data_IF_329489909741
#
_entry.id   IF_329489909741
#
_cell.length_a   1.000
_cell.length_b   1.000
_cell.length_c   1.000
_cell.angle_alpha   90.00
_cell.angle_beta   90.00
_cell.angle_gamma   90.00
#
_symmetry.space_group_name_H-M   'P 1'
#
loop_
_entity.id
_entity.type
_entity.pdbx_description
1 polymer ?
#
# COMPACT_ATOMS: atom_id res chain seq x y z
N UNK A 1 -11.08 19.49 7.43
CA UNK A 1 -11.28 18.66 6.77
C UNK A 1 -11.57 17.64 7.39
N UNK A 2 -12.54 16.36 6.56
CA UNK A 2 -12.41 14.91 7.26
C UNK A 2 -11.62 14.18 7.24
N UNK A 3 -11.34 13.36 7.70
CA UNK A 3 -10.88 12.70 7.63
C UNK A 3 -10.82 11.42 6.50
N UNK A 4 -9.92 10.76 5.79
CA UNK A 4 -10.23 9.51 4.43
C UNK A 4 -9.22 8.93 4.95
N UNK A 5 -9.33 7.57 4.75
CA UNK A 5 -8.10 6.45 5.07
C UNK A 5 -8.95 5.61 4.08
N UNK A 6 -7.88 4.95 3.34
CA UNK A 6 -8.41 3.32 2.91
C UNK A 6 -7.44 2.22 3.25
N UNK A 7 -8.06 1.40 2.74
CA UNK A 7 -7.71 -0.12 3.02
C UNK A 7 -7.16 -0.69 0.99
N UNK A 8 -6.05 -0.79 0.31
CA UNK A 8 -6.14 -0.83 -1.14
C UNK A 8 -5.36 -2.10 -1.42
N UNK A 9 -6.09 -3.18 -1.15
CA UNK A 9 -5.55 -4.83 -1.24
C UNK A 9 -5.49 -5.20 -2.85
N UNK A 10 -4.64 -5.89 -2.91
CA UNK A 10 -3.83 -6.42 -5.06
C UNK A 10 -4.74 -7.65 -4.44
N UNK A 11 -5.37 -7.81 -6.12
CA UNK A 11 -6.06 -9.47 -5.92
C UNK A 11 -5.38 -10.72 -6.51
N UNK A 12 -4.25 -10.34 -6.17
CA UNK A 12 -3.14 -12.18 -5.96
C UNK A 12 -3.56 -13.05 -5.23
N UNK A 13 -4.56 -13.16 -4.49
CA UNK A 13 -5.02 -14.24 -3.71
C UNK A 13 -5.38 -13.61 -2.38
N UNK A 14 -6.29 -14.79 -1.89
CA UNK A 14 -7.11 -14.17 -0.62
C UNK A 14 -6.44 -12.96 0.78
N UNK A 15 -7.29 -12.75 1.83
CA UNK A 15 -6.50 -12.21 2.94
C UNK A 15 -5.36 -12.90 3.58
N UNK A 16 -4.86 -12.50 4.16
CA UNK A 16 -3.74 -13.30 5.16
C UNK A 16 -3.68 -12.25 6.13
N UNK A 17 -2.88 -12.72 7.46
CA UNK A 17 -3.12 -12.05 8.24
C UNK A 17 -2.26 -10.41 8.72
N UNK A 18 -1.01 -10.91 8.03
CA UNK A 18 -0.33 -9.18 7.34
C UNK A 18 -1.77 -8.47 6.22
N UNK A 19 -2.44 -8.80 5.65
CA UNK A 19 -3.58 -7.56 5.00
C UNK A 19 -4.45 -7.41 6.34
N UNK A 20 -4.78 -8.57 6.95
CA UNK A 20 -5.43 -8.10 8.09
C UNK A 20 -5.15 -7.08 8.92
N UNK A 21 -4.23 -6.87 9.02
CA UNK A 21 -3.35 -6.06 10.06
C UNK A 21 -3.45 -4.74 9.10
N UNK A 22 -3.07 -4.65 7.84
CA UNK A 22 -3.47 -3.24 6.58
C UNK A 22 -4.66 -2.87 6.97
N UNK A 23 -5.81 -3.71 7.05
CA UNK A 23 -7.36 -3.13 6.85
C UNK A 23 -7.54 -3.21 8.21
N UNK A 24 -7.74 -3.63 9.26
CA UNK A 24 -7.81 -3.07 11.07
C UNK A 24 -7.09 -2.50 11.82
N UNK A 25 -5.67 -1.82 11.10
CA UNK A 25 -5.07 -0.38 11.56
C UNK A 25 -5.97 0.70 10.83
N UNK A 26 -6.15 0.51 9.24
CA UNK A 26 -6.04 1.30 8.61
C UNK A 26 -8.18 1.74 9.20
N UNK A 27 -8.83 0.89 9.34
CA UNK A 27 -10.38 1.06 10.07
C UNK A 27 -10.10 1.42 11.12
N UNK A 28 -9.33 1.51 12.21
CA UNK A 28 -9.48 2.18 13.46
C UNK A 28 -8.63 3.06 13.76
N UNK A 29 -7.82 3.66 13.07
CA UNK A 29 -7.14 5.02 12.61
C UNK A 29 -8.45 5.66 11.76
N UNK A 30 -8.98 5.61 11.05
CA UNK A 30 -10.21 6.17 10.53
C UNK A 30 -11.64 6.61 11.29
N UNK A 31 -11.81 5.71 11.62
CA UNK A 31 -13.22 5.44 12.60
C UNK A 31 -12.71 6.54 13.89
N UNK A 32 -11.71 6.37 14.35
CA UNK A 32 -11.16 6.63 15.39
C UNK A 32 -11.59 8.24 15.60
N UNK A 33 -10.68 8.60 14.44
CA UNK A 33 -10.64 10.04 13.20
C UNK A 33 -11.95 10.14 12.61
N UNK A 34 -13.08 9.93 13.21
CA UNK A 34 -14.32 10.10 12.70
C UNK A 34 -14.39 10.53 11.26
N UNK A 35 -13.51 9.54 10.50
CA UNK A 35 -13.37 9.58 8.77
C UNK A 35 -14.33 8.73 8.63
N UNK A 36 -14.22 8.37 6.97
CA UNK A 36 -14.58 7.65 5.79
C UNK A 36 -13.13 6.96 6.09
N UNK A 37 -13.58 5.02 6.01
CA UNK A 37 -12.46 4.49 5.41
C UNK A 37 -13.19 4.06 4.35
N UNK A 38 -12.08 3.61 3.23
CA UNK A 38 -12.37 2.88 1.78
C UNK A 38 -12.22 2.16 1.70
N UNK A 39 -12.38 1.61 0.34
CA UNK A 39 -12.06 0.25 -0.01
C UNK A 39 -11.77 0.47 -1.69
N UNK A 40 -10.50 0.15 -1.98
CA UNK A 40 -9.64 0.01 -3.59
C UNK A 40 -9.30 -1.39 -3.61
N UNK A 41 -9.50 -2.12 -5.17
CA UNK A 41 -9.20 -3.07 -5.54
C UNK A 41 -7.63 -2.55 -6.12
N UNK A 42 -6.77 -2.84 -6.09
CA UNK A 42 -5.55 -2.64 -7.03
C UNK A 42 -5.57 -3.79 -7.87
N UNK A 43 -5.92 -3.98 -8.66
CA UNK A 43 -6.30 -5.12 -9.90
C UNK A 43 -5.47 -4.20 -11.21
N UNK A 44 -4.17 -3.82 -11.21
CA UNK A 44 -3.44 -3.86 -12.29
C UNK A 44 -2.23 -4.25 -13.19
N UNK A 45 -2.55 -5.44 -12.60
CA UNK A 45 -1.39 -6.70 -12.99
C UNK A 45 -2.05 -8.04 -13.20
N UNK A 46 -2.93 -8.27 -14.24
CA UNK A 46 -4.19 -9.35 -14.50
C UNK A 46 -3.42 -10.69 -14.50
N UNK A 47 -1.88 -10.53 -15.09
CA UNK A 47 -1.36 -11.73 -15.62
C UNK A 47 -0.83 -12.36 -13.43
N UNK A 48 -0.86 -11.53 -12.54
CA UNK A 48 -0.73 -12.37 -11.36
C UNK A 48 -2.02 -12.10 -10.27
N UNK A 49 -3.15 -11.72 -11.05
CA UNK A 49 -4.81 -11.82 -10.55
C UNK A 49 -4.85 -12.90 -10.14
N UNK A 50 -5.77 -13.78 -8.66
CA UNK A 50 -6.38 -14.72 -8.96
C UNK A 50 -7.78 -14.42 -9.49
N UNK A 51 -8.48 -15.41 -10.17
CA UNK A 51 -10.17 -15.05 -10.28
C UNK A 51 -10.76 -15.03 -9.21
N UNK A 52 -11.68 -14.01 -9.03
CA UNK A 52 -12.51 -14.15 -7.60
C UNK A 52 -11.66 -14.11 -6.36
N UNK A 53 -10.86 -13.27 -6.91
CA UNK A 53 -10.20 -12.99 -4.92
C UNK A 53 -10.14 -11.64 -5.12
N UNK A 54 -10.94 -11.15 -5.59
CA UNK A 54 -10.97 -9.41 -5.45
C UNK A 54 -12.87 -9.52 -4.85
N UNK A 55 -13.47 -10.36 -5.04
CA UNK A 55 -14.81 -10.53 -4.54
C UNK A 55 -14.41 -11.46 -3.04
N UNK A 56 -13.79 -12.13 -2.79
CA UNK A 56 -13.33 -13.14 -1.51
C UNK A 56 -12.69 -12.12 -1.21
N UNK A 57 -12.07 -11.30 -1.01
CA UNK A 57 -11.37 -10.44 -0.21
C UNK A 57 -12.52 -9.54 0.39
N UNK A 58 -12.97 -8.91 -0.12
CA UNK A 58 -14.55 -8.00 -0.15
C UNK A 58 -15.37 -8.41 0.95
N UNK A 59 -15.74 -9.81 0.44
CA UNK A 59 -16.72 -10.57 1.61
C UNK A 59 -15.74 -11.16 2.83
N UNK A 60 -14.48 -11.20 2.67
CA UNK A 60 -13.80 -11.30 4.41
C UNK A 60 -13.83 -10.42 4.80
N UNK A 61 -13.97 -8.59 4.47
CA UNK A 61 -13.56 -7.59 4.89
C UNK A 61 -15.56 -7.39 5.50
N UNK A 62 -16.19 -7.79 5.34
CA UNK A 62 -18.01 -8.14 5.86
C UNK A 62 -18.37 -8.70 6.68
N UNK A 63 -17.46 -10.01 6.59
CA UNK A 63 -17.49 -11.24 7.68
C UNK A 63 -16.70 -10.68 9.07
N UNK A 64 -15.49 -10.05 8.86
CA UNK A 64 -14.63 -9.54 9.69
C UNK A 64 -15.43 -8.22 10.23
N UNK A 65 -16.60 -7.91 9.85
CA UNK A 65 -17.39 -6.15 10.24
C UNK A 65 -16.25 -4.82 9.92
N UNK A 66 -15.72 -5.36 9.12
CA UNK A 66 -14.92 -4.17 8.37
C UNK A 66 -15.74 -3.40 6.85
N UNK A 67 -16.92 -2.72 7.34
CA UNK A 67 -17.76 -2.07 6.08
C UNK A 67 -17.12 -0.64 6.06
N UNK A 68 -16.97 -0.63 5.00
CA UNK A 68 -16.50 0.57 4.29
C UNK A 68 -17.61 1.27 3.40
N UNK A 69 -16.90 3.24 3.97
CA UNK A 69 -17.85 4.44 3.37
C UNK A 69 -17.46 4.15 1.67
N UNK A 70 -18.89 4.82 1.46
CA UNK A 70 -18.63 4.92 0.00
C UNK A 70 -19.20 3.46 -1.29
N UNK A 71 -18.50 3.66 -2.50
CA UNK A 71 -18.45 2.45 -3.40
C UNK A 71 -17.31 2.14 -3.29
N UNK A 72 -16.52 0.64 -3.47
CA UNK A 72 -15.80 0.11 -4.47
C UNK A 72 -15.10 0.97 -5.27
N UNK A 73 -13.51 0.91 -5.19
CA UNK A 73 -12.74 1.33 -6.74
C UNK A 73 -12.05 0.10 -7.14
N UNK A 74 -11.94 0.26 -8.58
CA UNK A 74 -11.23 -0.63 -9.39
C UNK A 74 -9.90 -0.24 -9.99
N UNK A 75 -8.78 -0.16 -10.11
CA UNK A 75 -7.93 0.10 -10.49
C UNK A 75 -8.08 -0.18 -12.08
N UNK A 76 -8.61 -1.42 -12.78
CA UNK A 76 -8.73 -2.09 -13.57
C UNK A 76 -9.57 -0.82 -14.52
N UNK A 77 -10.64 -0.44 -13.94
CA UNK A 77 -11.16 0.98 -14.41
C UNK A 77 -11.18 2.59 -14.57
N UNK A 78 -9.46 2.19 -14.10
CA UNK A 78 -9.39 3.69 -13.81
C UNK A 78 -7.85 3.66 -14.93
N UNK A 79 -7.67 2.67 -15.74
CA UNK A 79 -6.62 3.27 -16.93
C UNK A 79 -6.48 4.84 -17.40
N UNK A 80 -7.95 4.96 -17.95
CA UNK A 80 -8.20 6.13 -18.60
C UNK A 80 -7.15 7.57 -17.85
N UNK A 81 -7.74 7.83 -16.72
CA UNK A 81 -7.14 9.13 -15.54
C UNK A 81 -5.39 8.82 -15.72
N UNK A 82 -4.68 7.39 -15.59
CA UNK A 82 -3.58 6.72 -15.54
C UNK A 82 -3.01 7.42 -17.15
N UNK A 83 -3.46 7.11 -17.69
CA UNK A 83 -3.34 7.34 -19.38
C UNK A 83 -3.22 8.68 -19.56
N UNK A 84 -3.96 9.57 -19.16
CA UNK A 84 -4.27 11.11 -19.44
C UNK A 84 -2.90 11.68 -18.75
N UNK A 85 -3.14 11.09 -17.17
CA UNK A 85 -1.83 11.75 -16.60
C UNK A 85 -0.47 11.53 -17.27
N UNK A 86 0.01 10.58 -17.87
CA UNK A 86 1.16 10.13 -18.70
C UNK A 86 1.22 11.15 -20.03
N UNK A 87 0.25 11.12 -20.73
CA UNK A 87 0.01 11.90 -21.53
C UNK A 87 0.67 13.52 -21.53
N UNK A 88 -0.52 14.06 -20.48
CA UNK A 88 0.11 15.33 -20.10
C UNK A 88 1.57 15.49 -20.04
N UNK A 89 2.12 14.61 -19.06
CA UNK A 89 4.10 14.90 -18.72
C UNK A 89 4.79 14.33 -19.95
N UNK A 90 4.03 13.79 -20.91
CA UNK A 90 4.91 13.71 -22.13
C UNK A 90 5.32 14.71 -22.88
N UNK A 91 3.96 15.34 -23.27
CA UNK A 91 3.50 16.48 -23.65
C UNK A 91 4.12 17.61 -23.18
N UNK A 92 4.50 17.70 -21.84
CA UNK A 92 5.41 18.93 -21.13
C UNK A 92 6.50 18.61 -20.67
N UNK A 93 7.48 16.98 -21.13
CA UNK A 93 8.64 16.94 -20.98
C UNK A 93 8.83 16.73 -19.75
N UNK A 94 8.03 16.02 -18.84
CA UNK A 94 8.19 15.46 -17.14
C UNK A 94 8.06 14.05 -17.59
N UNK A 95 7.98 13.57 -18.46
CA UNK A 95 7.80 12.36 -19.03
C UNK A 95 8.52 11.63 -20.13
N UNK A 96 9.57 10.59 -20.41
CA UNK A 96 10.01 10.37 -21.65
C UNK A 96 10.10 8.62 -21.76
N UNK A 97 10.19 8.42 -22.99
CA UNK A 97 10.08 7.01 -23.15
C UNK A 97 11.66 6.19 -22.88
N UNK A 98 11.50 5.12 -22.64
CA UNK A 98 12.83 4.25 -22.28
C UNK A 98 13.20 3.19 -23.05
N UNK A 99 13.72 3.15 -23.61
CA UNK A 99 14.33 1.64 -24.33
C UNK A 99 15.30 0.34 -23.67
N UNK A 100 15.51 1.42 -22.40
CA UNK A 100 16.49 0.29 -21.57
C UNK A 100 16.42 -0.64 -21.40
N UNK A 101 16.69 -2.21 -21.45
CA UNK A 101 16.77 -2.95 -20.79
C UNK A 101 17.00 -3.77 -18.88
N UNK A 102 16.69 -4.70 -18.83
CA UNK A 102 16.50 -4.67 -17.01
C UNK A 102 18.24 -5.32 -16.72
N UNK A 103 18.50 -5.90 -18.03
CA UNK A 103 20.21 -6.19 -18.14
C UNK A 103 21.25 -5.08 -18.29
N UNK A 104 20.39 -3.44 -18.93
CA UNK A 104 21.32 -2.41 -18.96
C UNK A 104 21.12 -1.75 -17.69
N UNK A 105 19.85 -2.03 -17.36
CA UNK A 105 19.99 -1.13 -15.63
C UNK A 105 20.58 -1.76 -14.59
N UNK A 106 20.54 -3.45 -14.86
CA UNK A 106 21.48 -4.00 -13.82
C UNK A 106 23.37 -3.89 -13.82
N UNK A 107 23.65 -3.55 -15.47
CA UNK A 107 25.05 -3.06 -15.32
C UNK A 107 25.73 -1.74 -15.03
N UNK A 108 24.37 -0.77 -15.17
CA UNK A 108 24.77 0.51 -14.67
C UNK A 108 24.69 0.20 -13.02
N UNK A 109 24.30 -0.42 -12.40
CA UNK A 109 24.38 -0.68 -10.88
C UNK A 109 22.78 -0.69 -9.96
N UNK A 110 22.30 -1.23 -11.34
CA UNK A 110 20.85 -1.85 -10.18
C UNK A 110 20.08 -0.49 -10.30
N UNK A 111 20.30 0.69 -10.49
CA UNK A 111 19.06 1.55 -10.50
C UNK A 111 19.34 2.49 -11.90
N UNK A 112 18.27 3.10 -12.44
CA UNK A 112 18.45 3.94 -13.91
C UNK A 112 19.08 5.35 -13.49
N UNK A 113 20.03 5.68 -14.43
CA UNK A 113 21.18 6.62 -14.86
C UNK A 113 20.14 7.72 -15.46
N UNK A 114 19.15 7.70 -16.13
CA UNK A 114 18.85 8.89 -17.41
C UNK A 114 19.78 8.51 -18.43
N UNK A 115 19.76 7.87 -19.04
CA UNK A 115 20.41 7.26 -20.35
C UNK A 115 19.31 8.07 -20.67
N UNK A 116 18.03 7.25 -21.18
CA UNK A 116 17.56 7.94 -22.19
C UNK A 116 16.74 9.05 -22.05
N UNK A 117 17.07 9.63 -21.17
CA UNK A 117 16.65 11.60 -21.21
C UNK A 117 17.37 12.33 -21.71
N UNK A 118 18.46 11.80 -21.92
CA UNK A 118 19.84 11.95 -22.90
C UNK A 118 19.47 11.87 -24.48
N UNK A 119 19.33 10.33 -24.67
CA UNK A 119 19.62 9.81 -25.91
C UNK A 119 18.30 9.09 -25.69
N UNK A 120 17.23 10.02 -26.48
CA UNK A 120 15.82 9.94 -26.32
C UNK A 120 15.76 8.45 -27.92
N UNK A 121 14.92 7.58 -27.35
CA UNK A 121 14.88 6.60 -28.34
C UNK A 121 14.00 7.27 -29.45
N UNK A 122 14.81 6.55 -31.03
CA UNK A 122 14.63 7.11 -31.99
C UNK A 122 12.98 6.49 -32.27
N UNK A 123 12.35 5.46 -31.82
CA UNK A 123 10.88 5.13 -31.96
C UNK A 123 10.71 4.93 -30.60
N UNK A 124 9.23 5.38 -30.61
CA UNK A 124 8.74 5.40 -28.55
C UNK A 124 7.84 4.12 -28.69
N UNK A 125 7.72 2.96 -29.79
CA UNK A 125 7.45 1.51 -29.24
C UNK A 125 8.21 0.48 -29.22
N UNK A 126 7.72 -0.26 -27.83
CA UNK A 126 8.54 -1.28 -27.27
C UNK A 126 9.64 -0.32 -26.32
N UNK A 127 9.26 1.03 -25.51
CA UNK A 127 9.69 1.80 -24.71
C UNK A 127 8.32 1.83 -23.06
N UNK A 128 9.11 1.68 -22.39
CA UNK A 128 8.65 1.48 -20.80
C UNK A 128 8.77 3.82 -21.29
N UNK A 129 7.81 4.01 -19.71
CA UNK A 129 7.72 5.52 -20.02
C UNK A 129 8.11 5.49 -18.54
N UNK A 130 8.96 6.54 -18.42
CA UNK A 130 9.74 6.95 -16.83
C UNK A 130 9.52 9.03 -16.61
N UNK A 131 9.07 8.70 -14.98
CA UNK A 131 8.99 9.80 -15.13
C UNK A 131 10.22 10.92 -14.68
N UNK A 132 10.57 12.00 -15.04
CA UNK A 132 12.10 12.73 -14.89
C UNK A 132 11.64 13.21 -13.66
N UNK A 133 12.49 12.77 -12.19
CA UNK A 133 12.50 13.13 -11.00
C UNK A 133 13.46 14.74 -10.91
N UNK A 134 12.49 15.78 -10.71
CA UNK A 134 12.99 16.95 -10.67
C UNK A 134 13.46 17.59 -8.96
N UNK A 135 12.14 16.72 -7.91
CA UNK A 135 12.27 17.87 -6.87
C UNK A 135 12.26 16.27 -5.81
N UNK A 136 13.32 15.33 -5.37
CA UNK A 136 13.59 13.75 -5.66
C UNK A 136 13.05 13.93 -3.58
N UNK A 137 12.52 13.45 -3.02
CA UNK A 137 12.09 13.33 -1.60
C UNK A 137 12.71 11.96 -1.06
N UNK A 138 13.79 12.22 -0.35
CA UNK A 138 14.84 11.30 0.19
C UNK A 138 14.01 11.07 1.78
N UNK A 139 13.47 12.17 2.77
CA UNK A 139 13.24 11.95 4.01
C UNK A 139 11.99 12.57 4.37
N UNK A 140 11.03 11.24 4.69
CA UNK A 140 9.77 12.21 4.84
C UNK A 140 9.43 11.41 6.71
N UNK A 141 8.27 12.57 7.24
CA UNK A 141 7.13 12.11 8.47
C UNK A 141 6.69 10.91 7.92
N UNK A 142 6.69 9.86 9.34
CA UNK A 142 5.95 8.89 9.40
C UNK A 142 5.22 9.64 10.71
N UNK A 143 3.59 9.09 10.85
CA UNK A 143 3.32 9.34 12.41
C UNK A 143 3.65 8.72 13.22
N UNK A 144 4.20 7.13 13.63
CA UNK A 144 4.51 6.35 14.30
C UNK A 144 6.24 6.41 14.54
N UNK A 145 6.81 6.37 13.15
CA UNK A 145 8.08 6.00 13.19
C UNK A 145 9.15 7.77 13.39
N UNK A 146 8.17 8.58 12.67
CA UNK A 146 9.47 9.86 12.71
C UNK A 146 9.70 9.96 11.60
N UNK A 147 10.78 10.86 11.75
CA UNK A 147 11.89 10.95 10.24
C UNK A 147 12.35 9.90 9.83
N UNK A 148 11.62 9.67 8.84
CA UNK A 148 12.46 8.29 8.05
C UNK A 148 13.25 8.77 6.45
N UNK A 149 14.35 8.53 6.64
CA UNK A 149 15.31 8.63 5.54
C UNK A 149 15.45 7.27 4.55
N UNK A 150 14.82 7.31 3.24
CA UNK A 150 15.13 6.17 2.51
C UNK A 150 16.16 6.31 1.24
N UNK A 151 16.64 5.09 0.75
CA UNK A 151 17.81 5.39 -0.09
C UNK A 151 17.85 6.57 -1.26
N UNK A 152 19.00 7.45 -1.11
CA UNK A 152 19.16 8.08 -2.34
C UNK A 152 18.92 8.32 -3.69
N UNK A 153 19.36 6.83 -3.87
CA UNK A 153 19.73 6.25 -5.38
C UNK A 153 17.97 6.13 -5.37
N UNK A 154 17.39 5.31 -4.75
CA UNK A 154 15.69 5.43 -5.34
C UNK A 154 15.17 6.24 -5.22
N UNK A 155 15.30 7.49 -4.09
CA UNK A 155 14.75 8.54 -4.08
C UNK A 155 15.15 9.32 -5.86
N UNK A 156 16.35 9.32 -5.96
CA UNK A 156 16.54 10.38 -7.43
C UNK A 156 16.12 9.74 -8.51
N UNK A 157 15.72 8.66 -8.46
CA UNK A 157 16.05 7.76 -9.92
C UNK A 157 14.19 8.22 -10.56
N UNK A 158 14.51 8.30 -11.79
CA UNK A 158 13.65 8.79 -12.96
C UNK A 158 12.86 7.59 -13.38
N UNK A 159 11.92 7.23 -12.37
CA UNK A 159 11.33 5.56 -12.25
C UNK A 159 10.34 5.24 -13.27
N UNK A 160 9.96 4.20 -13.31
CA UNK A 160 8.94 4.07 -14.46
C UNK A 160 7.32 3.85 -14.13
N UNK A 161 7.00 4.89 -14.64
CA UNK A 161 5.33 5.38 -14.44
C UNK A 161 4.51 4.37 -15.67
N UNK A 162 5.06 3.93 -16.66
CA UNK A 162 4.25 2.88 -17.19
C UNK A 162 5.62 2.02 -18.06
N UNK A 163 4.96 0.51 -17.46
CA UNK A 163 5.94 -0.44 -17.70
C UNK A 163 5.89 -0.75 -19.53
N UNK A 164 7.36 -1.52 -20.37
CA UNK A 164 6.94 -1.67 -21.84
C UNK A 164 6.21 -2.48 -21.88
N UNK A 165 5.61 -3.53 -21.08
CA UNK A 165 4.39 -4.37 -21.37
C UNK A 165 2.95 -3.64 -21.33
N UNK A 166 2.99 -2.55 -21.37
CA UNK A 166 1.82 -1.41 -21.16
C UNK A 166 1.16 -1.23 -19.80
N UNK A 167 1.40 -2.08 -18.80
CA UNK A 167 0.83 -1.84 -17.56
C UNK A 167 1.58 -0.73 -16.36
N UNK A 168 0.74 0.31 -16.21
CA UNK A 168 0.61 1.10 -15.20
C UNK A 168 1.48 0.80 -13.86
N UNK A 169 2.16 1.57 -13.44
CA UNK A 169 3.18 1.35 -12.18
C UNK A 169 2.42 2.13 -11.14
N UNK A 170 2.69 0.78 -9.86
CA UNK A 170 1.88 0.89 -8.74
C UNK A 170 1.97 2.42 -8.10
N UNK A 171 3.32 3.48 -8.28
CA UNK A 171 3.72 4.74 -7.30
C UNK A 171 2.77 5.51 -8.42
N UNK A 172 2.30 5.31 -9.46
CA UNK A 172 1.34 6.48 -10.48
C UNK A 172 -0.35 6.20 -9.96
N UNK A 173 -0.40 4.84 -10.05
CA UNK A 173 -1.78 4.50 -9.62
C UNK A 173 -2.40 5.02 -8.35
N UNK A 174 -1.51 4.32 -7.89
CA UNK A 174 -1.60 5.05 -5.60
C UNK A 174 -1.92 6.55 -5.56
N UNK A 175 -1.17 6.68 -6.45
CA UNK A 175 -0.65 8.56 -6.08
C UNK A 175 -2.09 9.28 -6.82
N UNK A 176 -2.50 8.75 -7.66
CA UNK A 176 -3.73 9.40 -8.73
C UNK A 176 -4.98 8.81 -8.17
N UNK A 177 -5.14 7.71 -7.26
CA UNK A 177 -6.22 7.49 -6.93
C UNK A 177 -6.24 8.20 -5.42
N UNK A 178 -5.66 8.02 -4.78
CA UNK A 178 -5.18 8.53 -3.44
C UNK A 178 -6.30 10.13 -3.47
N UNK A 179 -5.44 10.62 -4.57
CA UNK A 179 -5.94 12.46 -4.81
C UNK A 179 -6.93 11.90 -5.24
N UNK A 180 -7.64 11.51 -6.18
CA UNK A 180 -9.08 11.38 -6.51
C UNK A 180 -10.27 10.86 -6.06
N UNK A 181 -9.80 9.66 -5.01
CA UNK A 181 -10.74 9.45 -3.78
C UNK A 181 -10.84 10.55 -2.14
N UNK A 182 -10.01 11.86 -2.61
CA UNK A 182 -9.83 12.81 -1.65
C UNK A 182 -8.67 12.06 -0.15
N UNK A 183 -7.95 10.79 0.13
CA UNK A 183 -7.30 10.34 1.32
C UNK A 183 -6.93 11.42 1.61
N UNK A 184 -6.65 11.52 3.02
CA UNK A 184 -5.92 12.33 3.89
C UNK A 184 -4.99 11.57 4.42
N UNK A 185 -5.04 10.68 4.64
CA UNK A 185 -3.97 9.92 5.42
C UNK A 185 -4.15 8.21 5.07
N UNK A 186 -2.90 7.91 4.68
CA UNK A 186 -2.55 6.86 4.29
C UNK A 186 -1.66 5.52 5.41
N UNK A 187 -2.98 4.98 5.44
CA UNK A 187 -2.15 3.47 7.01
C UNK A 187 -1.96 2.23 6.18
N UNK A 188 -0.81 1.86 5.98
CA UNK A 188 -0.48 0.68 5.39
C UNK A 188 0.78 0.02 5.86
N UNK A 189 0.94 -1.61 5.46
CA UNK A 189 2.01 -2.08 6.24
C UNK A 189 3.69 -1.59 5.80
N UNK A 190 4.64 -1.48 6.60
CA UNK A 190 6.04 -1.01 6.55
C UNK A 190 6.55 -1.74 5.10
N UNK A 191 6.55 -2.47 4.73
CA UNK A 191 7.16 -2.71 3.59
C UNK A 191 7.00 -1.66 2.41
N UNK A 192 5.82 -0.96 2.33
CA UNK A 192 6.02 -0.03 1.56
C UNK A 192 6.35 1.45 2.20
N UNK A 193 7.70 1.16 2.92
CA UNK A 193 8.02 2.14 3.58
C UNK A 193 9.08 3.08 2.23
N UNK A 194 9.68 2.53 1.61
CA UNK A 194 10.53 2.73 0.60
C UNK A 194 9.97 3.80 -0.70
N UNK A 195 8.91 2.86 -1.14
CA UNK A 195 8.23 3.73 -1.94
C UNK A 195 7.30 4.90 -1.69
N UNK A 196 7.47 5.18 -0.39
CA UNK A 196 7.11 7.02 0.25
C UNK A 196 7.47 7.64 -0.45
N UNK A 197 8.92 7.58 -0.31
CA UNK A 197 9.83 9.03 -0.64
C UNK A 197 8.88 9.35 -2.47
N UNK A 198 9.02 8.26 -3.33
CA UNK A 198 8.23 8.25 -4.87
C UNK A 198 7.18 8.30 -4.65
N UNK A 199 6.46 8.35 -4.17
CA UNK A 199 4.89 9.14 -4.26
C UNK A 199 4.85 10.56 -3.48
N UNK A 200 5.54 10.56 -2.34
CA UNK A 200 5.58 12.10 -2.10
C UNK A 200 5.68 12.94 -3.03
N UNK A 201 7.16 12.15 -3.71
CA UNK A 201 7.88 12.90 -5.09
C UNK A 201 6.63 13.40 -6.09
N UNK A 202 5.83 12.36 -6.48
CA UNK A 202 4.92 12.08 -7.63
C UNK A 202 3.60 13.14 -6.80
N UNK A 203 3.23 13.50 -5.80
CA UNK A 203 2.31 14.27 -4.96
C UNK A 203 3.04 15.79 -5.58
N UNK A 204 4.12 16.14 -5.44
CA UNK A 204 4.67 17.46 -5.61
C UNK A 204 4.82 17.94 -7.12
N UNK A 205 4.99 16.74 -8.00
CA UNK A 205 4.99 16.81 -9.28
C UNK A 205 3.87 17.16 -9.87
N UNK A 206 2.34 16.62 -9.00
CA UNK A 206 1.48 16.68 -9.28
C UNK A 206 0.76 18.32 -8.99
N UNK A 207 1.83 18.99 -8.11
CA UNK A 207 1.35 20.33 -7.72
C UNK A 207 0.52 20.13 -6.37
N UNK A 208 0.23 18.69 -6.08
CA UNK A 208 -0.78 18.21 -4.80
C UNK A 208 -0.49 18.27 -3.36
N UNK A 209 -1.16 18.53 -2.53
CA UNK A 209 -0.39 18.18 -0.97
C UNK A 209 -0.22 16.57 -0.89
N UNK A 210 0.89 16.39 -0.33
CA UNK A 210 0.85 15.33 -0.30
C UNK A 210 -0.04 14.53 0.93
N UNK A 211 -0.29 13.34 1.14
CA UNK A 211 -1.15 12.61 2.33
C UNK A 211 -0.14 12.46 3.34
N UNK A 212 -0.68 12.25 4.92
CA UNK A 212 0.03 11.73 5.44
C UNK A 212 -0.04 10.11 5.81
N UNK A 213 1.70 9.83 6.52
CA UNK A 213 1.60 8.49 6.31
C UNK A 213 1.73 8.14 8.23
N UNK A 214 1.39 6.65 8.06
CA UNK A 214 1.57 5.83 8.79
C UNK A 214 1.66 4.63 8.73
N UNK A 215 2.67 3.57 9.03
CA UNK A 215 3.18 2.32 8.79
C UNK A 215 3.19 1.17 9.88
N UNK A 216 2.31 0.65 9.38
CA UNK A 216 2.61 -0.53 10.65
C UNK A 216 3.24 -1.87 10.42
N UNK A 217 3.29 -2.21 11.61
CA UNK A 217 4.05 -3.21 11.96
C UNK A 217 4.09 -4.33 10.86
N UNK A 218 5.36 -5.72 10.02
CA UNK A 218 4.58 -6.33 9.66
C UNK A 218 5.13 -7.94 10.18
N UNK A 219 4.61 -8.43 9.68
CA UNK A 219 4.34 -9.84 10.52
C UNK A 219 5.37 -11.03 9.73
N UNK A 220 5.93 -11.49 10.32
CA UNK A 220 7.07 -12.49 9.70
C UNK A 220 6.86 -13.53 10.36
N UNK A 221 7.13 -14.47 9.83
CA UNK A 221 7.19 -16.14 10.08
C UNK A 221 8.28 -16.73 11.37
N UNK A 222 7.84 -17.52 11.88
CA UNK A 222 9.12 -18.45 12.68
C UNK A 222 10.41 -18.15 12.41
N UNK A 223 10.51 -18.22 10.43
CA UNK A 223 12.06 -18.31 9.81
C UNK A 223 12.79 -16.84 9.48
N UNK A 224 11.96 -15.59 10.37
CA UNK A 224 12.41 -14.25 9.41
C UNK A 224 11.91 -13.94 8.02
N UNK A 225 10.91 -14.47 7.83
CA UNK A 225 10.45 -14.29 6.39
C UNK A 225 8.80 -13.64 6.85
N UNK A 226 8.33 -12.48 5.51
CA UNK A 226 7.30 -11.68 5.93
C UNK A 226 6.17 -12.49 5.24
N UNK A 227 5.20 -12.63 6.77
CA UNK A 227 3.76 -13.07 5.77
C UNK A 227 3.23 -12.63 5.13
N UNK A 228 3.51 -12.92 3.61
CA UNK A 228 3.06 -12.67 2.32
C UNK A 228 2.46 -13.43 1.70
N UNK A 229 1.37 -13.14 0.44
CA UNK A 229 0.81 -13.91 -0.25
C UNK A 229 2.15 -14.87 -1.19
N UNK A 230 3.28 -14.30 -1.15
CA UNK A 230 4.14 -15.03 -2.21
C UNK A 230 5.49 -15.89 -1.46
N UNK A 231 4.60 -15.81 0.16
CA UNK A 231 5.24 -16.98 1.18
C UNK A 231 4.28 -17.79 1.32
N UNK A 232 3.45 -18.28 0.64
CA UNK A 232 2.01 -19.00 0.87
C UNK A 232 1.35 -18.92 2.64
N UNK A 233 1.75 -17.74 2.85
CA UNK A 233 0.98 -17.20 3.78
C UNK A 233 -0.60 -17.90 3.99
N UNK A 234 -1.37 -18.86 4.92
CA UNK A 234 -2.42 -19.29 4.57
C UNK A 234 -3.48 -18.15 4.82
N UNK A 235 -4.86 -18.12 4.06
CA UNK A 235 -5.44 -17.48 3.88
C UNK A 235 -6.32 -17.68 5.26
N UNK A 236 -6.81 -16.31 5.77
CA UNK A 236 -7.45 -15.94 6.80
C UNK A 236 -9.27 -16.71 6.89
N UNK A 237 -9.45 -16.85 8.27
CA UNK A 237 -10.89 -18.27 7.74
C UNK A 237 -11.87 -16.74 8.52
N UNK A 238 -12.85 -16.82 7.45
CA UNK A 238 -14.16 -15.98 7.11
C UNK A 238 -15.12 -16.89 8.38
N UNK A 239 -15.10 -17.58 8.90
CA UNK A 239 -16.00 -18.76 9.37
C UNK A 239 -15.78 -18.27 11.15
N UNK A 240 -14.59 -17.74 11.57
CA UNK A 240 -14.10 -17.22 13.07
C UNK A 240 -13.63 -16.64 12.88
N UNK A 241 -13.89 -15.33 12.67
CA UNK A 241 -13.33 -14.08 12.49
C UNK A 241 -12.54 -13.50 14.14
N UNK A 242 -13.36 -13.45 15.30
CA UNK A 242 -13.82 -13.42 16.53
C UNK A 242 -11.97 -13.67 16.95
N UNK A 243 -11.34 -15.05 17.10
CA UNK A 243 -10.10 -15.24 17.64
C UNK A 243 -8.81 -14.59 16.04
N UNK A 244 -8.94 -14.60 15.26
CA UNK A 244 -8.04 -13.64 14.64
C UNK A 244 -7.94 -11.77 14.70
N UNK A 245 -9.38 -11.86 14.91
CA UNK A 245 -9.30 -10.04 15.53
C UNK A 245 -8.64 -10.22 16.43
N UNK A 246 -8.85 -10.73 17.66
CA UNK A 246 -8.42 -10.43 19.18
C UNK A 246 -6.62 -10.94 18.76
N UNK A 247 -6.29 -11.69 17.69
CA UNK A 247 -4.68 -11.73 17.56
C UNK A 247 -4.22 -10.61 16.91
N UNK A 248 -5.22 -10.18 16.22
CA UNK A 248 -4.49 -8.73 15.02
C UNK A 248 -4.20 -7.27 16.22
N UNK A 249 -5.37 -7.32 16.88
CA UNK A 249 -5.27 -6.27 17.61
C UNK A 249 -4.38 -6.51 18.86
N UNK A 250 -4.29 -7.57 19.33
CA UNK A 250 -2.61 -7.83 20.07
C UNK A 250 -1.48 -7.03 19.11
N UNK A 251 -1.53 -8.44 17.94
CA UNK A 251 -0.27 -7.84 16.88
C UNK A 251 0.38 -6.11 17.02
N UNK A 252 -1.52 -5.43 16.82
CA UNK A 252 -1.52 -3.99 16.79
C UNK A 252 -1.16 -3.40 17.89
N UNK A 253 -0.44 -4.12 19.33
CA UNK A 253 -0.29 -3.17 20.79
C UNK A 253 -1.21 -3.02 21.75
N UNK A 254 -2.63 -3.66 21.31
CA UNK A 254 -3.77 -3.50 22.30
C UNK A 254 -3.71 -4.33 23.44
N UNK A 255 -3.74 -3.25 24.66
CA UNK A 255 -4.09 -4.19 26.20
C UNK A 255 -5.35 -4.73 25.97
N UNK A 256 -5.95 -5.55 25.36
CA UNK A 256 -7.02 -5.89 25.62
C UNK A 256 -7.45 -6.49 27.00
N UNK A 257 -8.95 -5.91 27.32
CA UNK A 257 -9.53 -6.43 28.80
C UNK A 257 -9.86 -7.72 28.88
N UNK A 258 -9.84 -8.81 30.19
CA UNK A 258 -9.47 -10.02 30.20
C UNK A 258 -11.00 -10.00 30.04
N UNK A 259 -12.23 -9.70 30.07
CA UNK A 259 -13.28 -10.18 29.86
C UNK A 259 -14.21 -10.06 28.09
N UNK A 260 -12.74 -10.43 27.12
CA UNK A 260 -13.35 -10.12 25.82
C UNK A 260 -13.56 -11.24 25.49
N UNK A 261 -13.92 -12.26 26.38
CA UNK A 261 -13.78 -13.82 26.11
C UNK A 261 -15.96 -14.11 25.24
N UNK A 262 -16.70 -12.89 25.61
CA UNK A 262 -17.74 -12.89 24.84
C UNK A 262 -18.14 -11.25 24.06
N UNK A 263 -17.41 -10.82 24.09
CA UNK A 263 -17.47 -9.68 23.22
C UNK A 263 -17.56 -10.73 21.49
N UNK A 264 -18.87 -10.14 20.71
CA UNK A 264 -18.67 -10.23 19.36
C UNK A 264 -17.72 -9.20 18.47
N UNK A 265 -17.73 -9.53 17.06
CA UNK A 265 -17.00 -9.02 16.20
C UNK A 265 -17.07 -7.66 16.21
N UNK A 266 -18.53 -6.97 16.08
CA UNK A 266 -19.03 -5.59 16.56
C UNK A 266 -18.75 -4.77 17.21
N UNK A 267 -18.61 -5.47 18.95
CA UNK A 267 -18.59 -4.80 19.82
C UNK A 267 -16.58 -4.89 19.99
N UNK A 268 -15.91 -6.03 19.66
CA UNK A 268 -14.89 -6.08 19.71
C UNK A 268 -13.91 -4.47 19.02
N UNK A 269 -14.62 -4.61 17.53
CA UNK A 269 -14.29 -3.42 16.35
C UNK A 269 -14.18 -1.99 17.06
N UNK A 270 -15.99 -1.85 17.75
CA UNK A 270 -15.96 0.05 18.05
C UNK A 270 -15.41 -0.29 19.35
N UNK A 271 -14.87 -1.10 20.05
CA UNK A 271 -14.10 -1.17 21.37
C UNK A 271 -12.75 -0.76 20.25
N UNK A 272 -11.72 -1.46 19.58
CA UNK A 272 -10.73 -1.10 18.82
C UNK A 272 -10.66 0.21 18.13
N UNK A 273 -11.79 1.18 17.94
CA UNK A 273 -12.19 2.41 17.42
C UNK A 273 -12.03 3.58 18.51
N UNK A 274 -12.65 3.12 19.85
CA UNK A 274 -12.35 3.90 20.90
C UNK A 274 -11.64 4.03 21.46
N UNK A 275 -10.45 3.05 21.74
CA UNK A 275 -9.25 2.54 22.24
C UNK A 275 -8.28 2.88 21.29
N UNK A 276 -8.05 3.28 19.99
CA UNK A 276 -6.99 3.28 19.17
C UNK A 276 -6.43 4.21 19.39
N UNK A 277 -4.83 4.28 19.49
CA UNK A 277 -4.00 5.81 19.86
C UNK A 277 -2.53 4.49 18.74
N UNK A 278 -2.05 6.08 18.35
CA UNK A 278 -0.77 5.44 17.47
C UNK A 278 0.27 4.89 18.49
N UNK A 279 0.65 5.45 19.65
CA UNK A 279 1.53 5.71 20.58
C UNK A 279 1.26 3.63 21.26
N UNK A 280 0.39 3.01 20.97
CA UNK A 280 0.57 1.97 21.42
C UNK A 280 0.89 0.87 20.42
N UNK A 281 1.32 1.19 19.14
CA UNK A 281 1.42 0.41 18.11
C UNK A 281 3.10 0.35 18.55
N UNK A 282 3.32 -1.35 18.20
CA UNK A 282 5.11 -1.55 18.79
C UNK A 282 5.92 -0.85 17.72
N UNK A 283 6.81 -0.48 18.29
CA UNK A 283 8.42 0.37 17.70
C UNK A 283 8.75 -0.71 16.79
N UNK A 284 8.95 -1.84 16.87
CA UNK A 284 9.58 -2.69 15.62
C UNK A 284 8.63 -2.73 14.21
N UNK A 285 9.69 -2.53 13.50
CA UNK A 285 8.79 -2.47 11.85
C UNK A 285 8.32 -3.67 11.49
N UNK A 286 9.27 -4.88 11.98
CA UNK A 286 8.92 -6.59 11.95
C UNK A 286 8.79 -7.20 13.20
N UNK A 287 7.61 -7.86 13.09
CA UNK A 287 7.22 -8.68 14.27
C UNK A 287 6.88 -9.85 14.22
N UNK A 288 7.54 -10.78 14.78
CA UNK A 288 6.89 -11.95 14.58
C UNK A 288 5.63 -12.76 15.30
N UNK A 289 4.79 -12.92 14.99
CA UNK A 289 3.03 -12.93 15.67
C UNK A 289 3.49 -14.51 16.75
N UNK A 290 3.18 -14.20 18.00
CA UNK A 290 3.06 -15.29 18.66
C UNK A 290 2.26 -16.41 18.35
N UNK A 291 1.71 -16.47 17.47
CA UNK A 291 0.71 -17.64 17.10
C UNK A 291 1.76 -18.68 15.74
N UNK A 292 2.79 -17.56 15.60
CA UNK A 292 3.54 -18.34 14.61
C UNK A 292 4.60 -19.53 14.83
N UNK A 293 4.40 -19.61 15.64
CA UNK A 293 5.66 -21.10 16.75
C UNK A 293 4.11 -21.74 16.86
N UNK A 294 4.23 -23.02 16.00
CA UNK A 294 3.77 -24.09 15.90
C UNK A 294 3.96 -24.61 17.12
N UNK A 295 2.46 -25.58 17.66
CA UNK A 295 3.04 -25.95 18.74
C UNK A 295 4.06 -26.66 19.43
N UNK A 296 4.41 -26.42 20.76
CA UNK A 296 5.30 -27.03 21.35
C UNK A 296 5.46 -28.54 21.41
#
# INVERSE_FOLDING_TARGET
>A
MNYIGRFAPSPSGPLHFGSLIAALGSYFQAKANQGKWLVRIEDLDPPREMPGAATHILRTLEAYGLHWDDSVVYQSQRHALYQNQINEWLATGQAYYCQCTRKEIKAMGGFYNGHCKSHPPARHQDCSIRLRMDNPVQDFIDLKHGSITIPKALAEEDFIIKRRDGLFAYNLAVVLDDIDQGVTQVVRGADLIEPTGRQISLYHTLKQKPVSYLHLPLAMDGNGNKLSKQNHAPAIESSHPRQTILHAMQFLGFALPADFSDADTEQMLAWGCQNWQVSQLPEAIEITPRFSNGPA
#
